data_IF_480866784465
#
_entry.id   IF_480866784465
#
_cell.length_a   1.000
_cell.length_b   1.000
_cell.length_c   1.000
_cell.angle_alpha   90.00
_cell.angle_beta   90.00
_cell.angle_gamma   90.00
#
_symmetry.space_group_name_H-M   'P 1'
#
loop_
_entity.id
_entity.type
_entity.pdbx_description
1 polymer ?
#
# COMPACT_ATOMS: atom_id res chain seq x y z
N UNK A 1 9.18 -10.03 -0.30
CA UNK A 1 9.45 -8.51 -0.39
C UNK A 1 9.10 -8.03 -1.50
N UNK A 2 9.37 -9.02 -3.02
CA UNK A 2 8.94 -8.58 -4.09
C UNK A 2 7.19 -8.39 -4.29
N UNK A 3 6.65 -8.72 -3.92
CA UNK A 3 5.04 -9.00 -3.50
C UNK A 3 4.78 -7.90 -2.95
N UNK A 4 5.28 -7.23 -1.95
CA UNK A 4 4.84 -6.19 -1.35
C UNK A 4 5.68 -4.78 -2.63
N UNK A 5 6.63 -4.72 -3.14
CA UNK A 5 7.08 -4.04 -3.97
C UNK A 5 6.15 -3.98 -5.53
N UNK A 6 5.76 -5.11 -5.42
CA UNK A 6 4.75 -5.02 -6.78
C UNK A 6 3.23 -4.76 -6.41
N UNK A 7 2.88 -4.89 -5.15
CA UNK A 7 2.02 -4.25 -4.95
C UNK A 7 1.86 -2.58 -5.35
N UNK A 8 2.91 -2.16 -4.08
CA UNK A 8 3.61 -0.69 -4.17
C UNK A 8 3.77 -0.26 -5.47
N UNK A 9 4.26 -1.21 -6.58
CA UNK A 9 4.02 -0.61 -8.13
C UNK A 9 2.95 -0.13 -9.13
N UNK A 10 2.07 -1.35 -8.64
CA UNK A 10 0.67 -1.18 -9.20
C UNK A 10 0.01 -0.09 -8.47
N UNK A 11 -0.08 0.37 -7.86
CA UNK A 11 -0.42 1.48 -6.74
C UNK A 11 -0.28 2.81 -7.60
N UNK A 12 1.25 3.07 -7.69
CA UNK A 12 1.97 3.96 -8.28
C UNK A 12 1.64 4.31 -9.55
N UNK A 13 1.59 3.03 -10.02
CA UNK A 13 1.30 3.01 -12.16
C UNK A 13 -0.69 3.64 -12.31
N UNK A 14 -1.25 2.76 -10.71
CA UNK A 14 -2.42 3.42 -10.82
C UNK A 14 -2.68 4.73 -10.11
N UNK A 15 -1.89 5.29 -9.70
CA UNK A 15 -1.68 6.54 -9.53
C UNK A 15 -1.48 8.02 -10.30
N UNK A 16 -0.51 7.61 -10.53
CA UNK A 16 -0.06 8.25 -11.80
C UNK A 16 -1.09 8.82 -13.19
N UNK A 17 -1.45 6.79 -13.70
CA UNK A 17 -2.66 6.80 -14.34
C UNK A 17 -3.68 7.85 -14.05
N UNK A 18 -4.07 7.79 -13.05
CA UNK A 18 -5.26 8.33 -12.11
C UNK A 18 -4.98 9.99 -12.79
N UNK A 19 -3.58 10.13 -12.19
CA UNK A 19 -3.15 11.87 -12.51
C UNK A 19 -3.51 12.53 -13.77
N UNK A 20 -3.01 11.47 -14.75
CA UNK A 20 -2.59 11.93 -16.13
C UNK A 20 -4.27 12.20 -17.17
N UNK A 21 -5.14 10.73 -16.90
CA UNK A 21 -6.06 10.87 -17.92
C UNK A 21 -7.22 10.59 -17.16
N UNK A 22 -7.17 11.13 -15.59
CA UNK A 22 -8.61 10.90 -14.57
C UNK A 22 -8.72 9.43 -14.48
N UNK A 23 -9.47 9.50 -13.43
CA UNK A 23 -9.77 8.25 -12.65
C UNK A 23 -10.61 7.27 -13.55
N UNK A 24 -9.89 6.70 -14.51
CA UNK A 24 -11.02 6.12 -15.70
C UNK A 24 -10.66 4.81 -14.96
N UNK A 25 -11.74 3.93 -15.39
CA UNK A 25 -11.65 2.66 -14.92
C UNK A 25 -10.40 1.35 -14.80
N UNK A 26 -9.55 1.58 -15.89
CA UNK A 26 -8.32 1.17 -15.66
C UNK A 26 -7.55 1.26 -14.58
N UNK A 27 -7.28 2.67 -14.16
CA UNK A 27 -5.98 3.03 -13.30
C UNK A 27 -7.06 2.72 -12.08
N UNK A 28 -8.33 2.72 -11.93
CA UNK A 28 -8.71 2.10 -10.61
C UNK A 28 -9.12 0.73 -10.40
N UNK A 29 -8.82 -0.02 -11.24
CA UNK A 29 -8.25 -1.58 -11.02
C UNK A 29 -7.07 -1.52 -10.64
N UNK A 30 -6.25 -1.12 -11.17
CA UNK A 30 -4.38 -0.69 -10.81
C UNK A 30 -4.20 -0.60 -9.20
N UNK A 31 -5.30 0.96 -9.07
CA UNK A 31 -4.98 1.04 -7.60
C UNK A 31 -5.92 -0.18 -6.65
N UNK A 32 -6.72 -0.45 -7.27
CA UNK A 32 -8.01 -1.75 -6.02
C UNK A 32 -6.28 -2.82 -6.00
N UNK A 33 -5.92 -3.07 -7.19
CA UNK A 33 -5.29 -4.66 -6.92
C UNK A 33 -4.15 -4.43 -6.32
N UNK A 34 -3.12 -3.16 -6.38
CA UNK A 34 -2.15 -2.70 -5.39
C UNK A 34 -2.61 -2.91 -3.91
N UNK A 35 -3.68 -2.23 -3.55
CA UNK A 35 -4.46 -2.13 -2.38
C UNK A 35 -4.69 -3.89 -1.57
N UNK A 36 -5.37 -4.81 -2.75
CA UNK A 36 -5.99 -5.71 -2.08
C UNK A 36 -4.62 -6.49 -2.12
N UNK A 37 -3.49 -7.07 -2.74
CA UNK A 37 -2.32 -7.42 -2.77
C UNK A 37 -1.88 -7.15 -1.63
N UNK A 38 -1.43 -6.37 -1.06
CA UNK A 38 -0.87 -5.33 -0.23
C UNK A 38 -1.34 -5.62 1.07
N UNK A 39 -2.83 -5.81 1.05
CA UNK A 39 -4.04 -6.33 2.35
C UNK A 39 -3.60 -7.51 2.26
N UNK A 40 -3.76 -8.86 1.70
CA UNK A 40 -3.51 -9.95 1.34
C UNK A 40 -2.14 -10.31 2.02
N UNK A 41 -0.89 -9.76 1.23
CA UNK A 41 0.20 -10.05 2.68
C UNK A 41 0.48 -9.98 3.70
N UNK A 42 -0.25 -8.62 3.59
CA UNK A 42 -0.51 -8.40 5.96
C UNK A 42 -0.94 -9.11 6.57
N UNK A 43 -2.60 -9.50 5.89
CA UNK A 43 -3.14 -11.04 6.82
C UNK A 43 -2.59 -11.84 7.00
N UNK A 44 -1.85 -12.45 5.48
CA UNK A 44 -0.98 -13.68 5.65
C UNK A 44 0.27 -13.36 6.80
N UNK A 45 0.82 -12.18 6.88
CA UNK A 45 2.00 -11.65 7.85
C UNK A 45 1.19 -12.20 9.30
N UNK A 46 0.13 -11.59 9.47
CA UNK A 46 -0.77 -11.50 10.87
C UNK A 46 -1.11 -13.36 10.94
N UNK A 47 -1.49 -14.04 9.80
CA UNK A 47 -1.69 -15.48 10.12
C UNK A 47 -0.39 -16.24 10.33
N UNK A 48 0.66 -15.64 10.64
CA UNK A 48 2.14 -15.93 11.52
C UNK A 48 2.96 -17.07 10.11
N UNK A 49 2.34 -16.51 8.57
CA UNK A 49 3.88 -16.96 7.58
C UNK A 49 5.17 -16.45 7.80
N UNK A 50 5.56 -17.85 8.28
CA UNK A 50 6.78 -17.85 8.45
C UNK A 50 8.02 -16.93 7.21
N UNK A 51 7.74 -16.95 6.39
CA UNK A 51 8.46 -16.19 5.00
C UNK A 51 7.79 -14.44 5.40
N UNK A 52 7.16 -14.17 6.10
CA UNK A 52 6.54 -12.63 6.33
C UNK A 52 7.12 -12.03 7.79
N UNK A 53 7.71 -13.08 8.79
CA UNK A 53 7.30 -12.90 10.05
C UNK A 53 8.54 -11.37 10.43
N UNK A 54 9.29 -10.87 9.07
CA UNK A 54 9.92 -9.87 8.78
C UNK A 54 8.77 -8.58 8.75
N UNK A 55 7.64 -8.39 8.64
CA UNK A 55 6.55 -7.67 8.46
C UNK A 55 5.62 -7.45 9.91
N UNK A 56 6.18 -8.70 10.90
CA UNK A 56 5.44 -8.53 12.36
C UNK A 56 6.80 -8.30 13.20
N UNK A 57 7.67 -8.13 12.76
CA UNK A 57 9.21 -7.85 13.04
C UNK A 57 9.23 -6.50 13.14
N UNK A 58 8.99 -5.70 12.60
CA UNK A 58 9.01 -4.65 11.75
C UNK A 58 8.55 -3.38 12.99
N UNK A 59 9.06 -2.18 13.08
CA UNK A 59 9.16 -1.43 14.06
C UNK A 59 7.55 -0.78 14.39
N UNK A 60 6.72 -0.78 15.09
CA UNK A 60 5.63 -0.06 15.39
C UNK A 60 5.30 1.14 14.49
N UNK A 61 6.07 1.77 14.55
CA UNK A 61 6.10 3.22 13.36
C UNK A 61 5.53 2.72 12.13
N UNK A 62 5.91 1.78 11.22
CA UNK A 62 6.29 1.28 10.32
C UNK A 62 4.85 0.23 9.77
N UNK A 63 4.70 -0.09 11.12
CA UNK A 63 2.49 -0.88 10.95
C UNK A 63 1.79 -0.07 11.09
N UNK A 64 1.72 1.22 11.74
CA UNK A 64 1.17 2.45 12.19
C UNK A 64 0.90 2.97 10.58
N UNK A 65 2.23 3.07 9.56
CA UNK A 65 2.03 4.30 8.40
C UNK A 65 0.91 2.83 7.74
N UNK A 66 1.07 1.68 7.84
CA UNK A 66 0.76 0.64 6.78
C UNK A 66 -0.62 0.56 7.05
N UNK A 67 -1.31 0.37 8.26
CA UNK A 67 -2.53 0.09 8.77
C UNK A 67 -3.62 1.54 8.26
N UNK A 68 -2.67 2.79 8.51
CA UNK A 68 -3.26 3.89 8.00
C UNK A 68 -3.45 4.52 6.93
N UNK A 69 -2.46 3.90 5.65
CA UNK A 69 -2.66 3.83 4.54
C UNK A 69 -4.05 2.84 3.69
N UNK A 70 -4.07 1.89 4.94
CA UNK A 70 -4.81 1.13 3.83
C UNK A 70 -6.37 1.52 4.73
N UNK A 71 -6.21 1.78 6.13
CA UNK A 71 -7.94 2.81 6.46
C UNK A 71 -8.13 3.43 5.13
N UNK A 72 -7.13 4.53 5.17
CA UNK A 72 -7.48 5.97 3.91
C UNK A 72 -7.61 5.34 2.82
N UNK A 73 -7.81 3.64 2.15
CA UNK A 73 -8.67 3.41 1.06
C UNK A 73 -10.13 3.26 1.01
N UNK A 74 -10.86 3.33 2.27
CA UNK A 74 -12.36 3.61 2.06
C UNK A 74 -12.67 4.70 2.26
N UNK A 75 -12.12 5.79 2.35
CA UNK A 75 -12.73 7.21 2.61
C UNK A 75 -12.28 7.84 1.02
N UNK A 76 -11.30 6.80 0.71
CA UNK A 76 -10.69 7.74 -1.06
C UNK A 76 -12.11 6.69 -1.66
N UNK A 77 -12.05 5.47 -1.72
CA UNK A 77 -13.49 5.04 -2.57
C UNK A 77 -14.71 5.75 -2.12
N UNK A 78 -15.25 5.92 -0.61
CA UNK A 78 -16.04 6.65 -0.87
C UNK A 78 -15.97 8.32 -1.20
N UNK A 79 -15.14 9.36 -1.30
CA UNK A 79 -14.97 10.20 -2.33
C UNK A 79 -15.10 9.67 -4.07
N UNK A 80 -14.38 9.25 -4.17
CA UNK A 80 -14.93 8.64 -5.50
C UNK A 80 -16.25 8.29 -5.86
N UNK A 81 -17.00 7.29 -5.33
CA UNK A 81 -18.57 7.15 -5.63
C UNK A 81 -19.33 8.45 -5.56
N UNK A 82 -18.54 9.46 -4.58
CA UNK A 82 -19.66 11.06 -4.25
C UNK A 82 -18.68 12.13 -6.01
N UNK A 83 -18.12 11.19 -6.89
CA UNK A 83 -17.10 11.96 -7.06
C UNK A 83 -16.59 13.40 -7.47
N UNK A 84 -16.49 13.45 -6.04
CA UNK A 84 -15.29 14.50 -5.30
C UNK A 84 -13.92 14.53 -5.51
N UNK A 85 -13.37 15.00 -6.85
CA UNK A 85 -12.09 14.23 -7.26
C UNK A 85 -11.08 14.94 -6.66
N UNK A 86 -11.13 16.37 -5.77
CA UNK A 86 -9.85 16.85 -5.22
C UNK A 86 -9.75 16.09 -4.01
N UNK A 87 -10.73 15.72 -3.39
CA UNK A 87 -10.46 14.77 -2.06
C UNK A 87 -9.81 13.27 -2.37
N UNK A 88 -10.98 12.96 -3.44
CA UNK A 88 -10.33 11.75 -3.68
C UNK A 88 -8.72 11.73 -4.34
N UNK A 89 -7.77 12.72 -4.87
CA UNK A 89 -6.68 12.15 -5.08
C UNK A 89 -5.92 12.78 -3.80
N UNK A 90 -6.44 13.86 -2.67
CA UNK A 90 -5.75 14.17 -1.81
C UNK A 90 -5.46 13.13 -0.90
N UNK A 91 -6.04 12.24 -0.85
CA UNK A 91 -6.12 10.74 -0.22
C UNK A 91 -5.75 9.66 -1.08
N UNK A 92 -5.72 9.48 -2.40
CA UNK A 92 -4.54 8.88 -2.71
C UNK A 92 -2.96 9.12 -2.74
N UNK A 93 -2.92 10.57 -2.90
CA UNK A 93 -0.93 11.16 -2.49
C UNK A 93 -0.86 11.01 -0.89
N UNK A 94 -1.88 10.48 0.13
CA UNK A 94 -1.79 10.44 1.24
C UNK A 94 -1.21 8.94 1.51
N UNK A 95 -2.23 8.45 0.73
CA UNK A 95 -1.42 6.61 1.41
C UNK A 95 -0.61 6.19 0.54
N UNK A 96 0.09 7.40 -0.90
CA UNK A 96 1.34 6.76 -1.40
C UNK A 96 2.41 7.39 -0.53
N UNK A 97 2.18 8.08 0.40
CA UNK A 97 3.51 8.56 1.08
C UNK A 97 3.35 7.84 1.93
N UNK A 98 2.56 7.38 3.17
CA UNK A 98 2.52 6.74 3.93
C UNK A 98 2.94 5.29 3.85
N UNK A 99 2.33 4.63 2.76
CA UNK A 99 2.99 2.89 2.30
C UNK A 99 4.54 3.41 1.58
N UNK A 100 4.96 4.59 1.29
CA UNK A 100 6.26 4.52 0.61
C UNK A 100 6.83 4.76 1.93
N UNK A 101 6.72 5.55 2.89
CA UNK A 101 7.32 5.47 4.44
C UNK A 101 7.61 4.05 4.69
N UNK A 102 6.32 3.09 4.71
CA UNK A 102 6.05 2.09 5.31
C UNK A 102 6.84 0.90 4.56
N UNK A 103 7.01 1.04 3.45
CA UNK A 103 7.67 0.20 2.15
C UNK A 103 9.16 0.29 2.55
N UNK A 104 9.63 1.11 2.74
CA UNK A 104 10.84 1.63 3.06
C UNK A 104 11.68 1.09 4.24
N UNK A 105 10.65 1.05 4.54
CA UNK A 105 11.09 0.47 6.46
C UNK A 105 11.05 -0.36 6.57
N UNK A 106 10.14 -1.53 5.64
CA UNK A 106 9.96 -3.02 5.63
C UNK A 106 10.86 -3.83 4.93
N UNK A 107 11.73 -2.91 3.71
CA UNK A 107 12.73 -3.50 3.52
C UNK A 107 14.09 -3.15 3.92
N UNK A 108 14.29 -2.37 4.40
CA UNK A 108 15.29 -2.20 5.45
C UNK A 108 15.67 -3.66 6.75
N UNK A 109 14.26 -3.58 6.99
CA UNK A 109 13.74 -4.70 8.16
C UNK A 109 14.38 -6.32 7.32
N UNK A 110 13.84 -6.11 5.90
CA UNK A 110 13.94 -7.95 5.65
C UNK A 110 15.07 -7.72 5.41
N UNK A 111 15.69 -6.68 4.46
CA UNK A 111 17.18 -6.57 4.12
C UNK A 111 18.77 -7.16 5.40
N UNK A 112 17.95 -7.03 6.77
CA UNK A 112 18.99 -7.16 7.93
C UNK A 112 18.51 -8.77 8.47
N UNK A 113 17.28 -8.80 8.02
CA UNK A 113 16.87 -10.63 8.28
C UNK A 113 17.72 -11.10 7.52
N UNK A 114 17.34 -10.94 6.28
CA UNK A 114 18.30 -11.64 5.14
C UNK A 114 19.99 -11.60 5.63
N UNK A 115 20.57 -10.96 6.05
CA UNK A 115 22.13 -10.69 6.51
C UNK A 115 22.23 -11.75 7.31
N UNK A 116 21.69 -12.57 8.69
CA UNK A 116 21.50 -12.63 9.64
C UNK A 116 20.83 -14.50 9.35
N UNK A 117 20.33 -14.79 8.27
CA UNK A 117 20.24 -15.80 8.29
C UNK A 117 21.09 -16.37 7.14
#
# INVERSE_FOLDING_TARGET
MTLFILAFVLYLVGFIGALIEGAGEVWLWFLALGIVLDFTLILLAYLDSARLRFVRESASWTKICHILALILTVPAAYWRLKAEISWFFLLLGLILILWSCSIFNLYKTWRRKSQNE
#
